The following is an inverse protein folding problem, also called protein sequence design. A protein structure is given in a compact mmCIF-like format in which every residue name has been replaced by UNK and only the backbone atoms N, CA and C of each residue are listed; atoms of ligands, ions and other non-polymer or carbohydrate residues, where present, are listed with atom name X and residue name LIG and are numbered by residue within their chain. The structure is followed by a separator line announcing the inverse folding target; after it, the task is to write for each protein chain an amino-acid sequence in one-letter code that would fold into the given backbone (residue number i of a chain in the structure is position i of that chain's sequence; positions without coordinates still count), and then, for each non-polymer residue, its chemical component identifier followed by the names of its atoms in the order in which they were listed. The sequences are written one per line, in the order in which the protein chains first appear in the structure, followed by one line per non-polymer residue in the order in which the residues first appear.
data_IF_390579597597
#
_entry.id   IF_390579597597
#
_cell.length_a   1.000
_cell.length_b   1.000
_cell.length_c   1.000
_cell.angle_alpha   90.00
_cell.angle_beta   90.00
_cell.angle_gamma   90.00
#
_symmetry.space_group_name_H-M   'P 1'
#
loop_
_entity.id
_entity.type
_entity.pdbx_description
1 polymer ?
#
# COMPACT_ATOMS: atom_id res chain seq x y z
N UNK A 1 1.28 -10.65 -3.21
CA UNK A 1 0.71 -9.12 -3.80
C UNK A 1 1.20 -9.13 -4.84
N UNK A 2 2.47 -9.05 -5.51
CA UNK A 2 3.14 -8.61 -6.46
C UNK A 2 2.33 -9.04 -8.04
N UNK A 3 1.53 -10.11 -7.99
CA UNK A 3 0.77 -10.60 -9.10
C UNK A 3 -0.60 -9.84 -9.12
N UNK A 4 -1.12 -9.81 -7.87
CA UNK A 4 -2.74 -9.04 -7.93
C UNK A 4 -2.21 -7.62 -8.63
N UNK A 5 -1.53 -7.16 -7.57
CA UNK A 5 -1.04 -5.63 -7.91
C UNK A 5 -0.39 -4.97 -9.80
N UNK A 6 -0.36 -6.24 -10.10
CA UNK A 6 0.37 -6.08 -11.52
C UNK A 6 -0.70 -5.99 -12.56
N UNK A 7 -2.19 -6.97 -12.31
CA UNK A 7 -3.27 -6.71 -13.13
C UNK A 7 -3.77 -5.16 -12.76
N UNK A 8 -3.96 -4.75 -11.14
CA UNK A 8 -4.53 -3.26 -11.29
C UNK A 8 -3.54 -2.32 -11.92
N UNK A 9 -2.47 -2.55 -12.35
CA UNK A 9 -1.11 -1.35 -12.93
C UNK A 9 -2.05 -1.89 -14.32
N UNK A 10 -1.70 -3.40 -15.10
CA UNK A 10 -2.36 -3.57 -16.51
C UNK A 10 -3.68 -2.64 -16.79
N UNK A 11 -4.60 -2.61 -15.63
CA UNK A 11 -5.76 -2.31 -16.22
C UNK A 11 -6.26 -0.55 -16.32
N UNK A 12 -5.53 -0.45 -15.09
CA UNK A 12 -5.84 1.37 -15.06
C UNK A 12 -4.14 2.21 -15.49
N UNK A 13 -3.20 1.58 -16.23
CA UNK A 13 -2.60 2.97 -16.28
C UNK A 13 -2.17 2.05 -17.89
N UNK A 14 -2.10 0.68 -18.35
CA UNK A 14 -1.69 0.26 -19.65
C UNK A 14 -3.13 0.20 -20.65
N UNK A 15 -3.99 0.02 -19.79
CA UNK A 15 -5.37 -0.56 -20.48
C UNK A 15 -6.15 0.69 -20.73
N UNK A 16 -5.95 1.71 -19.91
CA UNK A 16 -6.50 3.06 -19.35
C UNK A 16 -8.30 2.46 -19.15
N UNK A 17 -8.31 1.61 -18.15
CA UNK A 17 -9.67 1.21 -17.65
C UNK A 17 -10.20 2.51 -16.50
N UNK A 18 -10.81 2.90 -17.64
CA UNK A 18 -11.82 4.51 -16.22
C UNK A 18 -12.31 4.22 -15.39
N UNK A 19 -12.35 3.09 -14.80
CA UNK A 19 -13.10 3.08 -13.35
C UNK A 19 -11.96 3.07 -12.35
N UNK A 20 -12.60 3.58 -11.14
CA UNK A 20 -11.57 4.03 -10.15
C UNK A 20 -11.13 2.57 -9.55
N UNK A 21 -10.22 2.65 -9.25
CA UNK A 21 -9.97 1.19 -7.64
C UNK A 21 -11.06 1.06 -6.87
N UNK A 22 -11.49 2.40 -6.47
CA UNK A 22 -12.68 1.59 -5.48
C UNK A 22 -13.71 1.27 -5.91
N UNK A 23 -14.07 0.98 -7.33
CA UNK A 23 -15.75 0.58 -8.45
C UNK A 23 -15.28 -1.35 -8.44
N UNK A 24 -13.47 -1.72 -8.15
CA UNK A 24 -13.04 -2.82 -8.23
C UNK A 24 -13.51 -3.89 -7.13
N UNK A 25 -14.08 -4.81 -7.32
CA UNK A 25 -14.17 -6.07 -6.47
C UNK A 25 -12.96 -6.92 -6.02
N UNK A 26 -12.48 -6.85 -4.76
CA UNK A 26 -11.53 -7.49 -4.76
C UNK A 26 -11.84 -8.70 -3.58
N UNK A 27 -11.37 -10.01 -4.39
CA UNK A 27 -11.29 -11.56 -3.44
C UNK A 27 -9.99 -11.53 -2.66
N UNK A 28 -9.62 -10.75 -1.89
CA UNK A 28 -8.49 -11.04 -1.02
C UNK A 28 -8.89 -10.01 0.38
N UNK A 29 -8.44 -10.55 1.43
CA UNK A 29 -6.84 -11.50 1.47
C UNK A 29 -7.64 -12.41 1.45
N UNK A 30 -6.47 -13.82 0.75
CA UNK A 30 -6.44 -15.13 0.58
C UNK A 30 -5.24 -15.75 1.32
N UNK A 31 -5.80 -16.26 2.27
CA UNK A 31 -4.61 -17.22 3.68
C UNK A 31 -5.07 -18.05 4.13
N UNK A 32 -4.75 -19.43 3.33
CA UNK A 32 -5.27 -20.97 3.92
C UNK A 32 -4.57 -21.52 2.66
N UNK A 33 -4.94 -23.05 2.95
CA UNK A 33 -4.46 -24.05 2.65
C UNK A 33 -5.72 -24.63 1.43
N UNK A 34 -5.43 -24.32 0.10
CA UNK A 34 -6.62 -24.59 -0.41
C UNK A 34 -5.92 -25.56 -2.07
N UNK A 35 -6.29 -27.13 -1.97
CA UNK A 35 -5.67 -27.69 -2.89
C UNK A 35 -4.60 -27.59 -2.91
N UNK A 36 -3.40 -27.61 -4.25
CA UNK A 36 -1.99 -27.96 -4.83
C UNK A 36 -1.52 -26.32 -4.47
N UNK A 37 -2.52 -25.31 -4.64
CA UNK A 37 -1.81 -23.45 -4.32
C UNK A 37 -2.15 -23.69 -2.54
N UNK A 38 -1.27 -23.68 -2.48
CA UNK A 38 -0.95 -23.57 -0.83
C UNK A 38 -0.39 -22.08 -0.79
N UNK A 39 -0.92 -21.29 -0.13
CA UNK A 39 -0.10 -19.90 0.64
C UNK A 39 1.38 -20.74 1.34
N UNK A 40 2.18 -20.05 1.14
CA UNK A 40 3.26 -20.47 2.05
C UNK A 40 3.08 -19.53 3.48
N UNK A 41 2.85 -20.40 4.59
CA UNK A 41 3.38 -19.56 5.84
C UNK A 41 3.52 -18.26 6.40
N UNK A 42 2.90 -17.59 6.67
CA UNK A 42 3.70 -16.37 6.80
C UNK A 42 3.59 -15.79 8.62
N UNK A 43 4.98 -15.37 8.83
CA UNK A 43 4.96 -14.63 9.99
C UNK A 43 3.97 -13.15 10.46
N UNK A 44 4.10 -13.24 11.60
CA UNK A 44 2.89 -11.85 11.75
C UNK A 44 3.18 -10.83 11.24
N UNK A 45 4.65 -10.42 11.10
CA UNK A 45 4.94 -8.84 10.31
C UNK A 45 4.62 -9.02 8.46
N UNK A 46 4.79 -10.28 8.16
CA UNK A 46 4.43 -10.80 6.50
C UNK A 46 3.09 -10.91 6.79
N UNK A 47 2.17 -11.10 7.35
CA UNK A 47 0.57 -11.23 7.29
C UNK A 47 0.34 -9.73 7.81
N UNK A 48 0.12 -9.12 8.71
CA UNK A 48 0.30 -7.57 8.68
C UNK A 48 0.76 -7.23 7.39
N UNK A 49 1.87 -7.00 7.22
CA UNK A 49 2.42 -6.28 5.45
C UNK A 49 1.29 -6.66 4.60
N UNK A 50 0.64 -7.50 4.36
CA UNK A 50 0.24 -7.81 2.98
C UNK A 50 -1.27 -7.66 3.69
N UNK A 51 -2.11 -7.78 4.55
CA UNK A 51 -3.14 -6.62 5.25
C UNK A 51 -3.31 -5.44 4.20
N UNK A 52 -2.21 -4.89 5.24
CA UNK A 52 -2.27 -3.24 5.01
C UNK A 52 -1.74 -2.55 3.99
N UNK A 53 -0.99 -3.61 3.10
CA UNK A 53 -0.48 -3.12 1.12
C UNK A 53 -1.56 -3.11 0.72
N UNK A 54 -2.78 -4.40 0.97
CA UNK A 54 -3.57 -4.96 0.56
C UNK A 54 -4.69 -3.48 0.53
N UNK A 55 -4.50 -3.13 1.81
CA UNK A 55 -6.05 -2.42 2.25
C UNK A 55 -6.01 -0.86 1.52
N UNK A 56 -4.33 -0.58 1.43
CA UNK A 56 -3.95 0.47 0.50
C UNK A 56 -4.23 0.49 -1.38
N UNK A 57 -4.87 -1.01 -1.89
CA UNK A 57 -5.26 -0.35 -3.09
C UNK A 57 -7.00 0.07 -3.52
N UNK A 58 -7.28 0.63 -2.27
CA UNK A 58 -8.45 1.50 -2.04
C UNK A 58 -9.77 0.60 -3.26
N UNK A 59 -10.03 -0.63 -2.91
CA UNK A 59 -11.20 -1.29 -3.70
C UNK A 59 -12.04 -1.49 -2.86
N UNK A 60 -12.99 -1.97 -3.79
CA UNK A 60 -14.57 -1.51 -2.85
C UNK A 60 -14.93 -2.33 -2.08
N UNK A 61 -14.34 -3.70 -2.34
CA UNK A 61 -14.82 -4.84 -1.31
C UNK A 61 -13.72 -5.99 -1.24
N UNK A 62 -13.70 -6.45 0.08
CA UNK A 62 -12.85 -7.70 0.76
C UNK A 62 -13.69 -8.92 1.03
N UNK A 63 -13.14 -10.10 0.61
CA UNK A 63 -13.37 -11.20 1.21
C UNK A 63 -12.51 -11.78 2.01
N UNK A 64 -12.44 -12.07 3.25
CA UNK A 64 -11.73 -13.01 3.95
C UNK A 64 -11.89 -14.32 3.80
N UNK A 65 -10.51 -14.97 3.08
CA UNK A 65 -10.63 -16.30 2.76
C UNK A 65 -9.46 -17.05 3.78
N UNK A 66 -9.73 -17.68 5.01
CA UNK A 66 -8.34 -18.19 5.84
C UNK A 66 -8.77 -19.31 6.01
N UNK A 67 -7.90 -20.12 6.17
CA UNK A 67 -8.15 -21.55 6.79
C UNK A 67 -7.45 -21.27 8.20
N UNK A 68 -7.93 -22.35 9.17
CA UNK A 68 -8.35 -22.01 10.83
C UNK A 68 -6.87 -22.40 10.78
N UNK A 69 -6.13 -23.47 10.42
CA UNK A 69 -4.98 -23.92 11.02
C UNK A 69 -3.76 -22.45 10.58
N UNK A 70 -4.20 -22.03 9.77
CA UNK A 70 -2.94 -21.06 9.25
C UNK A 70 -3.09 -19.48 10.08
N UNK A 71 -4.17 -19.06 10.55
CA UNK A 71 -5.06 -17.72 11.09
C UNK A 71 -4.51 -18.02 12.26
N UNK A 72 -4.73 -18.93 12.93
CA UNK A 72 -5.24 -19.01 14.35
C UNK A 72 -2.98 -19.58 14.95
N UNK A 73 -2.63 -19.48 13.98
CA UNK A 73 -1.03 -19.55 14.46
C UNK A 73 -0.22 -17.73 15.05
N UNK A 74 0.51 -17.64 15.71
CA UNK A 74 0.78 -16.37 16.09
C UNK A 74 -0.58 -15.32 16.56
N UNK A 75 -0.59 -14.17 16.53
CA UNK A 75 -1.26 -12.96 16.66
C UNK A 75 -1.97 -12.57 15.31
N UNK A 76 -2.32 -13.53 14.20
CA UNK A 76 -2.64 -12.94 13.09
C UNK A 76 -4.14 -12.41 13.49
N UNK A 77 -4.90 -13.24 14.21
CA UNK A 77 -6.17 -12.89 14.72
C UNK A 77 -6.65 -11.24 14.87
N UNK A 78 -5.86 -10.97 15.80
CA UNK A 78 -5.50 -9.89 16.52
C UNK A 78 -4.85 -8.66 15.60
N UNK A 79 -3.68 -8.69 14.45
CA UNK A 79 -3.48 -8.28 13.26
C UNK A 79 -4.68 -7.71 12.99
N UNK A 80 -5.56 -9.22 12.27
CA UNK A 80 -6.85 -9.11 11.40
C UNK A 80 -7.76 -7.57 11.76
N UNK A 81 -7.88 -8.06 13.29
CA UNK A 81 -8.66 -6.98 13.97
C UNK A 81 -8.48 -5.76 14.02
N UNK A 82 -7.07 -5.81 14.26
CA UNK A 82 -6.04 -3.87 14.31
C UNK A 82 -6.51 -3.34 12.52
N UNK A 83 -5.66 -4.39 11.66
CA UNK A 83 -6.00 -3.74 10.15
C UNK A 83 -7.72 -3.50 10.20
N UNK A 84 -8.51 -4.35 10.03
CA UNK A 84 -10.00 -3.78 9.98
C UNK A 84 -10.20 -2.59 10.27
N UNK A 85 -10.05 -2.01 11.71
CA UNK A 85 -10.65 -1.23 12.23
C UNK A 85 -9.40 -0.06 11.76
N UNK A 86 -8.12 0.05 11.01
CA UNK A 86 -7.46 0.98 10.86
C UNK A 86 -8.26 1.17 9.41
N UNK A 87 -8.63 0.18 8.47
CA UNK A 87 -9.23 0.21 6.97
C UNK A 87 -10.72 1.01 7.46
N UNK A 88 -11.53 1.26 7.74
CA UNK A 88 -12.54 1.48 8.24
C UNK A 88 -12.65 2.63 8.67
N UNK A 89 -11.37 2.92 9.31
CA UNK A 89 -11.39 4.62 10.20
C UNK A 89 -10.49 5.34 8.70
N UNK A 90 -9.93 5.13 7.81
CA UNK A 90 -9.43 5.44 6.74
C UNK A 90 -9.65 5.29 5.67
N UNK A 91 -11.16 4.47 5.02
CA UNK A 91 -11.58 4.17 4.06
C UNK A 91 -11.92 5.57 3.08
N UNK A 92 -12.00 6.27 4.01
CA UNK A 92 -12.67 7.44 3.43
C UNK A 92 -11.05 8.25 2.52
N UNK A 93 -10.34 8.07 2.91
CA UNK A 93 -8.66 8.27 2.21
C UNK A 93 -8.72 7.04 1.12
N UNK A 94 -8.32 6.02 1.90
CA UNK A 94 -8.28 4.63 0.98
C UNK A 94 -8.87 4.24 -0.54
N UNK A 95 -10.21 4.86 -0.47
CA UNK A 95 -11.23 4.75 -1.63
C UNK A 95 -10.77 5.28 -2.76
N UNK A 96 -9.65 7.03 -2.36
CA UNK A 96 -9.59 7.61 -3.52
C UNK A 96 -7.69 7.08 -4.20
N UNK A 97 -7.83 5.81 -4.03
CA UNK A 97 -5.97 5.49 -4.71
C UNK A 97 -6.02 5.79 -5.65
N UNK A 98 -4.77 6.56 -6.17
CA UNK A 98 -4.11 6.40 -6.98
C UNK A 98 -2.25 5.42 -7.43
N UNK A 99 -2.30 5.13 -8.37
CA UNK A 99 -0.69 3.81 -8.14
C UNK A 99 0.38 5.08 -8.94
N UNK A 100 1.32 4.45 -8.14
CA UNK A 100 2.73 5.17 -8.13
C UNK A 100 3.57 4.36 -8.23
N UNK A 101 4.53 4.26 -9.59
CA UNK A 101 6.04 3.96 -9.47
C UNK A 101 5.40 2.73 -10.85
N UNK A 102 5.84 1.70 -11.50
CA UNK A 102 5.65 0.78 -12.29
C UNK A 102 5.38 -0.27 -12.22
N UNK A 103 4.18 -1.21 -12.88
CA UNK A 103 4.13 -2.60 -12.68
C UNK A 103 5.19 -3.27 -11.82
N UNK A 104 4.92 -4.14 -10.57
CA UNK A 104 5.52 -5.05 -9.82
C UNK A 104 5.87 -6.05 -10.40
N UNK A 105 5.43 -6.55 -11.83
CA UNK A 105 5.65 -7.90 -12.24
C UNK A 105 7.07 -8.41 -12.68
N UNK A 106 8.06 -7.56 -12.87
CA UNK A 106 9.43 -7.13 -13.63
C UNK A 106 9.98 -6.89 -12.40
N UNK A 107 9.39 -6.93 -10.95
CA UNK A 107 10.64 -6.56 -9.80
C UNK A 107 10.36 -5.30 -9.64
N UNK A 108 9.95 -4.10 -10.17
CA UNK A 108 9.75 -2.60 -10.32
C UNK A 108 9.44 -2.61 -9.00
N UNK A 109 9.51 -1.28 -8.64
CA UNK A 109 9.14 -0.83 -7.12
C UNK A 109 7.75 0.24 -7.44
N UNK A 110 6.61 -0.14 -6.87
CA UNK A 110 5.31 0.64 -6.78
C UNK A 110 5.09 0.79 -5.39
N UNK A 111 3.36 1.18 -5.71
CA UNK A 111 2.65 1.53 -4.52
C UNK A 111 1.23 2.52 -5.02
N UNK A 112 1.02 2.96 -3.85
CA UNK A 112 -0.43 3.83 -3.95
C UNK A 112 -0.41 4.72 -3.30
N UNK A 113 -0.83 5.76 -3.68
CA UNK A 113 -1.63 7.14 -3.01
C UNK A 113 -3.10 7.42 -2.79
N UNK A 114 -3.14 7.57 -1.52
CA UNK A 114 -4.66 7.79 -1.82
C UNK A 114 -4.51 9.02 -0.75
N UNK A 115 -5.70 10.03 -1.41
CA UNK A 115 -5.56 11.34 -0.84
C UNK A 115 -7.29 11.59 0.07
N UNK A 116 -8.03 12.20 0.71
CA UNK A 116 -8.69 12.71 0.87
C UNK A 116 -8.52 14.71 1.99
N UNK A 117 -8.57 15.55 1.30
CA UNK A 117 -8.68 16.53 1.13
C UNK A 117 -6.72 16.89 1.96
N UNK A 118 -6.52 17.16 2.54
CA UNK A 118 -5.25 17.68 3.24
C UNK A 118 -4.34 16.47 3.73
N UNK A 119 -5.41 15.17 3.86
CA UNK A 119 -4.41 13.89 4.40
C UNK A 119 -4.09 13.07 3.29
N UNK A 120 -3.30 11.99 3.88
CA UNK A 120 -3.05 10.77 2.29
C UNK A 120 -2.20 9.60 3.45
N UNK A 121 -2.83 9.02 2.54
CA UNK A 121 -1.84 7.64 3.12
C UNK A 121 -1.15 7.51 1.58
N UNK A 122 0.30 6.91 1.87
CA UNK A 122 0.82 6.62 0.68
C UNK A 122 1.61 4.96 0.98
N UNK A 123 1.26 4.09 0.01
CA UNK A 123 2.10 2.67 0.59
C UNK A 123 3.00 2.86 -0.65
N UNK A 124 4.60 2.27 -0.36
CA UNK A 124 5.81 1.86 -1.14
C UNK A 124 6.31 0.41 -0.91
N UNK A 125 6.93 -0.12 -1.83
CA UNK A 125 7.06 -1.52 -1.78
C UNK A 125 8.06 -1.84 -3.17
N UNK A 126 9.26 -2.25 -2.46
CA UNK A 126 10.06 -3.03 -3.41
C UNK A 126 10.50 -4.79 -3.86
N UNK A 127 9.41 -5.55 -4.59
CA UNK A 127 9.07 -6.42 -4.71
C UNK A 127 10.27 -7.23 -5.39
N UNK A 128 11.35 -6.54 -5.57
CA UNK A 128 12.90 -7.36 -6.29
C UNK A 128 13.85 -7.94 -4.91
N UNK A 129 14.51 -8.57 -5.01
CA UNK A 129 16.08 -9.19 -4.36
C UNK A 129 16.93 -8.25 -4.43
N UNK A 130 17.20 -6.85 -4.82
CA UNK A 130 17.82 -5.67 -4.83
C UNK A 130 17.37 -4.80 -4.34
N UNK A 131 18.13 -3.78 -3.78
CA UNK A 131 17.80 -2.32 -3.59
C UNK A 131 17.44 -1.85 -4.63
N UNK A 132 16.47 -0.53 -4.44
CA UNK A 132 15.38 -0.23 -5.35
C UNK A 132 15.26 1.19 -5.16
N UNK A 133 15.03 2.07 -5.78
CA UNK A 133 14.24 3.50 -5.97
C UNK A 133 12.95 3.61 -5.92
N UNK A 134 12.38 4.06 -5.22
CA UNK A 134 10.78 4.43 -5.91
C UNK A 134 10.99 6.02 -5.89
N UNK A 135 10.24 6.88 -6.83
CA UNK A 135 10.45 8.50 -6.96
C UNK A 135 8.90 8.71 -8.14
N UNK A 136 8.35 10.03 -7.02
CA UNK A 136 7.26 10.40 -7.54
C UNK A 136 6.90 11.70 -7.06
N UNK A 137 6.45 12.75 -7.84
CA UNK A 137 6.03 14.39 -7.80
C UNK A 137 4.95 14.15 -6.48
N UNK A 138 4.89 14.54 -5.67
CA UNK A 138 3.44 15.11 -4.53
C UNK A 138 2.89 16.15 -5.53
N UNK A 139 1.93 15.30 -5.98
CA UNK A 139 0.97 16.65 -7.01
C UNK A 139 -0.55 15.75 -7.39
N UNK A 140 -1.35 16.61 -8.13
CA UNK A 140 -2.80 16.16 -8.21
C UNK A 140 -2.56 14.76 -9.20
N UNK A 141 -1.81 14.13 -10.13
CA UNK A 141 -1.57 13.41 -10.52
C UNK A 141 -1.27 11.97 -9.79
N UNK A 142 -0.94 12.11 -8.50
CA UNK A 142 -0.81 10.77 -7.07
C UNK A 142 -2.17 11.28 -6.14
N UNK A 143 -3.46 12.03 -6.32
CA UNK A 143 -4.07 12.55 -5.45
C UNK A 143 -4.09 13.64 -4.84
N UNK A 144 -3.10 14.16 -4.56
CA UNK A 144 -2.67 15.48 -3.75
C UNK A 144 -3.75 16.69 -4.04
N UNK A 145 -4.33 17.70 -3.58
CA UNK A 145 -5.25 18.38 -3.64
C UNK A 145 -4.11 19.50 -4.04
N UNK A 146 -4.75 20.75 -5.06
CA UNK A 146 -3.96 21.72 -5.30
C UNK A 146 -4.19 22.69 -3.69
N UNK A 147 -5.10 22.61 -2.94
CA UNK A 147 -5.03 23.17 -1.85
C UNK A 147 -4.15 22.74 -0.76
N UNK A 148 -3.06 22.04 -0.90
CA UNK A 148 -1.60 22.06 -0.11
C UNK A 148 -0.85 22.82 -0.23
N UNK A 149 -0.76 23.61 -1.92
CA UNK A 149 0.20 24.44 -1.60
C UNK A 149 0.77 25.69 -1.11
N UNK A 150 1.72 25.85 -0.14
CA UNK A 150 2.16 26.69 0.55
C UNK A 150 1.52 25.83 2.04
N UNK A 151 1.34 24.74 1.65
CA UNK A 151 1.57 23.86 3.39
C UNK A 151 2.61 23.14 3.57
N UNK A 152 3.00 22.39 4.10
CA UNK A 152 4.00 21.79 4.87
C UNK A 152 3.18 20.37 5.51
N UNK A 153 3.69 19.11 4.99
CA UNK A 153 3.07 17.81 5.26
C UNK A 153 3.87 17.23 6.33
N UNK A 154 3.56 16.61 7.23
CA UNK A 154 4.50 15.50 7.85
C UNK A 154 3.86 14.65 8.01
N UNK A 155 5.24 13.79 8.16
CA UNK A 155 5.26 12.30 7.86
C UNK A 155 4.56 11.76 9.26
N UNK A 156 3.94 10.55 9.72
CA UNK A 156 3.51 9.62 10.40
C UNK A 156 3.69 7.96 9.55
N UNK A 157 4.64 7.35 10.02
CA UNK A 157 5.18 5.84 9.87
C UNK A 157 3.42 5.30 10.22
N UNK A 158 3.13 4.43 9.51
CA UNK A 158 2.17 3.34 9.69
C UNK A 158 2.54 2.09 9.60
N UNK A 159 3.29 1.93 8.96
CA UNK A 159 3.88 0.38 8.35
C UNK A 159 5.26 0.47 7.92
N UNK A 160 5.78 -0.01 8.88
CA UNK A 160 7.51 -0.35 8.15
C UNK A 160 7.89 -2.33 8.24
N UNK A 161 8.21 -2.58 6.99
CA UNK A 161 8.86 -3.99 6.90
C UNK A 161 9.77 -3.96 6.30
N UNK A 162 10.83 -4.63 6.55
CA UNK A 162 12.50 -4.82 6.06
C UNK A 162 13.24 -3.37 5.59
N UNK A 163 12.45 -2.35 6.60
CA UNK A 163 13.09 -1.24 6.42
C UNK A 163 13.92 -0.60 7.34
N UNK A 164 15.26 -0.21 7.09
CA UNK A 164 16.70 -0.10 7.55
C UNK A 164 16.34 1.48 8.21
N UNK A 165 16.94 2.12 9.64
CA UNK A 165 16.68 3.00 10.52
C UNK A 165 17.07 4.18 9.95
N UNK A 166 17.66 3.57 8.36
CA UNK A 166 18.85 5.50 8.01
C UNK A 166 17.29 6.16 7.17
N UNK A 167 16.66 6.05 7.27
CA UNK A 167 15.32 6.53 6.51
C UNK A 167 14.73 7.80 7.27
N UNK A 168 15.26 8.54 7.42
CA UNK A 168 14.45 10.10 7.89
C UNK A 168 14.34 11.24 6.70
N UNK A 169 14.59 10.63 5.65
CA UNK A 169 14.56 11.45 4.07
C UNK A 169 13.72 11.99 3.78
N UNK A 170 12.44 12.20 4.40
CA UNK A 170 11.36 12.54 4.08
C UNK A 170 10.22 13.39 5.07
N UNK A 171 11.11 13.72 6.31
CA UNK A 171 9.70 13.76 7.72
C UNK A 171 8.51 14.46 7.42
N UNK A 172 8.97 15.97 6.60
CA UNK A 172 8.38 16.44 6.06
C UNK A 172 8.32 16.98 4.47
N UNK A 173 7.40 17.10 4.18
CA UNK A 173 7.57 17.33 2.29
C UNK A 173 6.29 18.47 1.64
N UNK A 174 6.17 19.13 1.10
CA UNK A 174 5.26 20.28 0.10
C UNK A 174 4.77 19.70 -1.21
N UNK A 175 3.88 19.95 -1.62
CA UNK A 175 2.72 19.91 -2.79
C UNK A 175 4.13 20.15 -3.89
N UNK A 176 4.25 19.61 -4.85
CA UNK A 176 5.25 19.92 -6.18
C UNK A 176 6.57 19.04 -5.56
N UNK A 177 6.97 18.39 -4.44
CA UNK A 177 8.14 17.99 -4.26
C UNK A 177 8.64 16.90 -5.12
N UNK A 178 9.70 16.12 -5.50
CA UNK A 178 10.30 14.72 -6.05
C UNK A 178 10.48 14.20 -4.37
N UNK A 179 9.56 13.14 -4.16
CA UNK A 179 10.07 11.93 -3.05
C UNK A 179 10.90 11.05 -4.13
N UNK A 180 12.21 10.95 -3.10
CA UNK A 180 12.66 9.41 -3.79
C UNK A 180 13.13 9.04 -2.45
N UNK A 181 12.41 7.61 -2.62
CA UNK A 181 12.76 6.83 -0.97
C UNK A 181 13.26 5.87 -1.70
N UNK A 182 14.60 5.31 -1.18
CA UNK A 182 15.54 3.91 -1.13
C UNK A 182 14.95 3.08 -0.49
N UNK A 183 14.40 1.52 -1.24
CA UNK A 183 13.41 0.42 -0.64
C UNK A 183 14.94 -0.52 -0.99
N UNK A 184 14.72 -1.03 0.48
CA UNK A 184 15.39 -2.60 0.56
C UNK A 184 14.70 -3.80 -0.18
N UNK A 185 15.49 -5.20 -0.40
CA UNK A 185 14.61 -6.12 -0.80
C UNK A 185 13.93 -6.57 -0.22
N UNK A 186 12.35 -6.88 -0.45
CA UNK A 186 11.32 -6.97 -0.06
C UNK A 186 10.42 -5.66 0.70
N UNK A 187 11.28 -4.75 0.89
CA UNK A 187 10.51 -3.36 2.02
C UNK A 187 8.95 -3.16 1.25
N UNK A 188 8.36 -2.90 2.57
CA UNK A 188 7.30 -1.96 2.39
C UNK A 188 7.07 -1.25 3.52
N UNK A 189 6.14 -0.67 2.70
CA UNK A 189 5.60 0.99 3.67
C UNK A 189 4.77 1.89 3.48
N UNK A 190 4.13 2.04 4.65
CA UNK A 190 3.34 2.96 4.42
C UNK A 190 3.38 4.18 5.64
N UNK A 191 3.06 5.21 5.02
CA UNK A 191 3.48 6.83 5.66
C UNK A 191 1.89 6.92 5.59
N UNK A 192 1.15 7.42 6.62
CA UNK A 192 0.66 9.04 6.37
C UNK A 192 1.14 10.43 6.40
N UNK A 193 0.58 11.06 5.63
CA UNK A 193 0.85 12.45 5.26
C UNK A 193 -0.04 13.62 5.67
N UNK A 194 -0.21 14.67 6.50
CA UNK A 194 -0.93 15.74 6.91
C UNK A 194 -0.51 16.51 7.74
N UNK A 195 -1.39 18.06 7.21
CA UNK A 195 -0.92 18.88 8.24
C UNK A 195 -1.00 19.40 9.00
N UNK A 196 -1.27 18.23 10.16
CA UNK A 196 -1.36 18.33 11.67
C UNK A 196 -0.42 17.54 12.32
#
# INVERSE_FOLDING_TARGET
LSYRDGRYFDFVKEREFQFPLANIYNHDPIYGKTGTNLANQMTDDEFKTYLYMMGTRGTAFWELYYSPEMIDEGQKWDINAEYLEWAKKNYHILKNAKLIGTTPDKGNTYGYSCWDGEEGIISMRNPSASVKTLSFTLDRNIGAAESLKGKTLNRTTILNYKTTDAQTDYQTVKYGDVITVTLQPGEARIDRKSTR
#
